data_IF_560822555587
#
_entry.id   IF_560822555587
#
_cell.length_a   1.000
_cell.length_b   1.000
_cell.length_c   1.000
_cell.angle_alpha   90.00
_cell.angle_beta   90.00
_cell.angle_gamma   90.00
#
_symmetry.space_group_name_H-M   'P 1'
#
loop_
_entity.id
_entity.type
_entity.pdbx_description
1 polymer ?
#
# COMPACT_ATOMS: atom_id res chain seq x y z
N UNK A 1 -27.68 -59.46 -23.60
CA UNK A 1 -27.98 -57.84 -22.80
C UNK A 1 -27.03 -57.33 -21.86
N UNK A 2 -26.22 -56.99 -22.37
CA UNK A 2 -24.73 -55.96 -21.64
C UNK A 2 -25.47 -54.64 -21.16
N UNK A 3 -25.95 -54.35 -20.31
CA UNK A 3 -26.04 -52.70 -19.68
C UNK A 3 -24.41 -51.98 -19.56
N UNK A 4 -23.97 -51.50 -19.86
CA UNK A 4 -22.91 -50.58 -19.46
C UNK A 4 -23.27 -49.58 -19.32
N UNK A 5 -22.67 -49.20 -18.04
CA UNK A 5 -22.70 -47.66 -16.67
C UNK A 5 -21.63 -47.51 -17.28
N UNK A 6 -22.06 -46.39 -18.06
CA UNK A 6 -20.91 -45.05 -17.61
C UNK A 6 -20.82 -44.40 -16.60
N UNK A 7 -19.87 -44.64 -16.17
CA UNK A 7 -19.48 -43.68 -14.56
C UNK A 7 -18.84 -42.51 -15.26
N UNK A 8 -19.35 -41.19 -15.40
CA UNK A 8 -18.77 -40.11 -15.62
C UNK A 8 -18.44 -39.36 -14.71
N UNK A 9 -16.83 -39.40 -14.56
CA UNK A 9 -15.95 -38.90 -13.69
C UNK A 9 -15.73 -37.41 -13.81
N UNK A 10 -16.70 -36.58 -13.16
CA UNK A 10 -17.04 -35.28 -12.98
C UNK A 10 -15.21 -34.33 -12.65
N UNK A 11 -14.32 -34.37 -13.31
CA UNK A 11 -13.17 -33.34 -12.89
C UNK A 11 -13.67 -32.35 -12.45
N UNK A 12 -14.28 -31.50 -11.11
CA UNK A 12 -13.76 -30.73 -10.57
C UNK A 12 -13.02 -29.88 -10.37
N UNK A 13 -12.36 -29.15 -11.54
CA UNK A 13 -11.33 -28.23 -11.43
C UNK A 13 -11.56 -26.86 -10.41
N UNK A 14 -11.12 -27.05 -9.48
CA UNK A 14 -10.78 -25.80 -8.60
C UNK A 14 -9.48 -24.58 -9.38
N UNK A 15 -9.92 -24.14 -9.55
CA UNK A 15 -9.37 -22.60 -9.78
C UNK A 15 -9.24 -22.14 -8.64
N UNK A 16 -8.11 -22.30 -8.06
CA UNK A 16 -7.63 -21.52 -6.90
C UNK A 16 -7.71 -19.72 -7.67
N UNK A 17 -8.23 -19.26 -7.22
CA UNK A 17 -7.85 -17.67 -7.61
C UNK A 17 -6.84 -17.54 -6.58
N UNK A 18 -5.89 -17.37 -7.15
CA UNK A 18 -5.13 -16.54 -6.14
C UNK A 18 -5.11 -15.18 -5.96
N UNK A 19 -5.82 -14.64 -4.54
CA UNK A 19 -5.62 -13.79 -4.18
C UNK A 19 -4.62 -12.74 -4.23
N UNK A 20 -4.34 -11.28 -4.90
CA UNK A 20 -3.44 -10.69 -5.12
C UNK A 20 -3.56 -10.35 -3.53
N UNK A 21 -2.00 -10.82 -3.19
CA UNK A 21 -1.78 -10.11 -1.43
C UNK A 21 -1.43 -9.19 -1.96
N UNK A 22 -2.36 -7.51 -2.04
CA UNK A 22 -1.08 -6.62 -1.77
C UNK A 22 -1.24 -6.25 -0.30
N UNK A 23 0.13 -5.91 0.13
CA UNK A 23 0.06 -5.24 1.48
C UNK A 23 -0.21 -3.55 1.46
N UNK A 24 -0.60 -3.45 3.05
CA UNK A 24 -1.43 -1.96 2.77
C UNK A 24 -0.67 -1.35 4.35
N UNK A 25 -1.33 -0.18 4.15
CA UNK A 25 -0.92 0.75 5.10
C UNK A 25 -2.01 1.98 5.49
N UNK A 26 -2.80 1.57 6.51
CA UNK A 26 -3.54 2.96 6.90
C UNK A 26 -2.60 4.02 7.83
N UNK A 27 -3.02 5.41 6.83
CA UNK A 27 -2.55 6.80 7.35
C UNK A 27 -3.49 7.99 7.69
N UNK A 28 -2.68 8.05 9.02
CA UNK A 28 -3.34 10.06 9.07
C UNK A 28 -2.41 10.90 9.40
N UNK A 29 -2.61 12.36 8.83
CA UNK A 29 -1.75 13.61 9.25
C UNK A 29 -1.82 13.54 10.48
N UNK A 30 -0.79 14.04 10.60
CA UNK A 30 -0.40 14.93 11.97
C UNK A 30 -0.31 16.24 12.04
N UNK A 31 -1.08 16.80 13.59
CA UNK A 31 -1.29 18.40 13.32
C UNK A 31 -1.99 18.92 13.08
N UNK A 32 -2.86 18.49 12.04
CA UNK A 32 -4.12 18.86 11.66
C UNK A 32 -5.60 18.69 12.48
N UNK A 33 -6.09 19.89 12.40
CA UNK A 33 -7.66 19.41 13.17
C UNK A 33 -8.06 18.82 12.87
N UNK A 34 -8.53 18.84 11.76
CA UNK A 34 -9.72 17.23 11.05
C UNK A 34 -7.65 16.63 9.76
N UNK A 35 -7.88 15.44 10.27
CA UNK A 35 -6.56 14.91 9.70
C UNK A 35 -7.00 14.49 8.31
N UNK A 36 -5.99 14.28 7.19
CA UNK A 36 -5.72 13.87 6.14
C UNK A 36 -5.49 12.50 6.30
N UNK A 37 -6.88 11.12 5.55
CA UNK A 37 -6.78 9.79 5.39
C UNK A 37 -6.34 9.34 4.38
N UNK A 38 -5.38 8.22 4.14
CA UNK A 38 -4.94 7.91 2.77
C UNK A 38 -4.80 6.10 3.45
N UNK A 39 -5.04 5.28 2.66
CA UNK A 39 -4.72 4.08 2.15
C UNK A 39 -3.40 3.68 1.10
N UNK A 40 -2.26 3.41 1.51
CA UNK A 40 -0.84 3.48 0.98
C UNK A 40 -1.38 1.87 0.53
N UNK A 41 -0.95 1.09 -0.73
CA UNK A 41 -0.85 0.21 -1.51
C UNK A 41 0.60 -0.64 -1.75
N UNK A 42 1.09 -1.53 -1.52
CA UNK A 42 2.19 -1.80 -2.30
C UNK A 42 1.70 -3.03 -2.66
N UNK A 43 2.34 -3.11 -4.05
CA UNK A 43 2.07 -4.57 -5.20
C UNK A 43 3.24 -5.91 -4.33
N UNK A 44 2.66 -6.45 -4.11
CA UNK A 44 3.94 -7.78 -4.02
C UNK A 44 4.34 -8.52 -4.86
N UNK A 45 3.96 -8.40 -6.11
CA UNK A 45 4.40 -9.15 -7.32
C UNK A 45 5.30 -7.87 -8.35
N UNK A 46 4.97 -6.29 -7.83
CA UNK A 46 5.29 -5.06 -8.49
C UNK A 46 6.16 -4.58 -7.60
N UNK A 47 7.00 -4.46 -6.64
CA UNK A 47 7.65 -3.87 -5.57
C UNK A 47 7.78 -2.37 -5.50
N UNK A 48 7.95 -1.94 -7.16
CA UNK A 48 8.24 -0.27 -7.68
C UNK A 48 6.85 0.19 -7.79
N UNK A 49 5.49 -0.53 -8.02
CA UNK A 49 4.45 -0.01 -8.26
C UNK A 49 3.84 0.04 -7.10
N UNK A 50 2.72 0.70 -7.16
CA UNK A 50 1.77 1.12 -5.56
C UNK A 50 0.32 1.86 -6.05
N UNK A 51 -0.02 1.90 -4.95
CA UNK A 51 -1.41 3.22 -5.79
C UNK A 51 -1.32 3.75 -3.76
N UNK A 52 -2.25 5.10 -3.78
CA UNK A 52 -2.56 5.38 -2.66
C UNK A 52 -4.34 6.33 -3.61
N UNK A 53 -4.69 5.24 -1.90
CA UNK A 53 -6.59 6.10 -2.10
C UNK A 53 -6.55 7.22 -0.79
N UNK A 54 -7.15 8.13 -1.29
CA UNK A 54 -7.62 9.18 0.37
C UNK A 54 -9.00 9.11 0.30
N UNK A 55 -9.14 9.10 1.88
CA UNK A 55 -10.73 8.98 2.19
C UNK A 55 -12.03 9.93 1.46
N UNK A 56 -11.50 11.11 1.35
CA UNK A 56 -12.35 11.89 0.28
C UNK A 56 -11.82 12.16 -1.00
N UNK A 57 -11.21 11.17 -1.57
CA UNK A 57 -10.51 11.14 -2.98
C UNK A 57 -11.44 11.11 -3.72
N UNK A 58 -11.06 10.98 -5.36
CA UNK A 58 -11.76 10.99 -6.52
C UNK A 58 -11.77 9.26 -6.61
N UNK A 59 -10.68 8.83 -5.90
CA UNK A 59 -10.46 6.95 -6.42
C UNK A 59 -8.78 7.42 -6.46
N UNK A 60 -8.29 5.88 -6.72
CA UNK A 60 -6.75 5.48 -6.71
C UNK A 60 -6.26 6.70 -7.36
N UNK A 61 -5.01 6.65 -7.10
CA UNK A 61 -3.45 6.98 -7.56
C UNK A 61 -2.72 6.21 -7.70
N UNK A 62 -1.69 6.19 -8.76
CA UNK A 62 -0.79 5.37 -8.81
C UNK A 62 0.56 5.81 -8.51
N UNK A 63 1.61 5.10 -8.13
CA UNK A 63 2.39 6.01 -7.62
C UNK A 63 3.54 4.44 -7.65
N UNK A 64 4.88 5.42 -8.09
CA UNK A 64 6.24 4.24 -8.71
C UNK A 64 7.29 4.42 -7.85
N UNK A 65 7.64 4.12 -7.57
CA UNK A 65 9.05 4.02 -6.60
C UNK A 65 10.08 4.44 -6.94
N UNK A 66 10.69 5.79 -6.98
CA UNK A 66 11.69 6.09 -7.45
C UNK A 66 13.41 5.78 -7.10
N UNK A 67 13.42 5.55 -6.23
CA UNK A 67 14.77 5.17 -5.18
C UNK A 67 14.55 4.61 -3.49
N UNK A 68 15.34 3.59 -3.34
CA UNK A 68 15.33 3.03 -1.99
C UNK A 68 16.55 3.42 -1.48
N UNK A 69 17.22 3.74 -0.55
CA UNK A 69 18.06 3.32 0.11
C UNK A 69 18.37 3.06 1.46
N UNK A 70 19.22 2.58 2.24
CA UNK A 70 19.26 1.71 3.22
C UNK A 70 19.96 3.04 3.96
N UNK A 71 19.38 3.20 5.53
CA UNK A 71 19.58 4.74 5.95
C UNK A 71 20.68 4.37 6.84
N UNK A 72 20.42 2.88 7.87
CA UNK A 72 21.26 2.62 8.63
C UNK A 72 21.03 0.87 9.11
N UNK A 73 22.07 0.56 9.18
CA UNK A 73 21.91 -0.65 9.52
C UNK A 73 21.70 -1.33 10.78
N UNK A 74 20.79 -2.45 11.39
CA UNK A 74 20.76 -2.67 12.80
C UNK A 74 21.07 -3.79 12.80
N UNK A 75 22.13 -4.33 13.83
CA UNK A 75 22.83 -5.11 14.15
C UNK A 75 22.06 -6.57 14.84
N UNK A 76 22.24 -8.02 14.79
CA UNK A 76 21.86 -8.93 15.25
C UNK A 76 20.71 -9.50 14.07
N UNK A 77 20.38 -9.54 12.90
CA UNK A 77 20.22 -10.40 11.99
C UNK A 77 18.53 -9.31 11.73
N UNK A 78 18.52 -8.02 12.38
CA UNK A 78 17.19 -7.47 12.40
C UNK A 78 17.19 -6.71 10.66
N UNK A 79 16.22 -6.49 9.97
CA UNK A 79 16.22 -5.80 8.88
C UNK A 79 16.91 -4.60 9.09
N UNK A 80 17.28 -3.95 8.18
CA UNK A 80 18.01 -2.11 8.35
C UNK A 80 16.75 -1.61 8.10
N UNK A 81 17.15 -0.15 8.55
CA UNK A 81 16.10 1.18 8.27
C UNK A 81 16.51 1.41 6.75
N UNK A 82 15.41 1.80 6.11
CA UNK A 82 15.43 1.97 4.43
C UNK A 82 14.85 3.22 4.51
N UNK A 83 14.67 4.24 3.56
CA UNK A 83 13.93 5.35 3.14
C UNK A 83 13.80 5.11 1.33
N UNK A 84 12.33 5.34 1.02
CA UNK A 84 12.04 5.21 -0.07
C UNK A 84 11.46 6.09 -0.69
N UNK A 85 11.34 6.33 -1.76
CA UNK A 85 10.88 7.73 -2.52
C UNK A 85 9.88 6.98 -3.22
N UNK A 86 8.60 7.82 -3.38
CA UNK A 86 7.27 7.12 -4.66
C UNK A 86 7.08 8.44 -5.15
N UNK A 87 6.85 8.50 -6.33
CA UNK A 87 6.38 9.86 -7.06
C UNK A 87 4.93 9.19 -7.55
N UNK A 88 3.77 9.93 -7.53
CA UNK A 88 2.49 10.08 -8.22
C UNK A 88 2.54 10.24 -9.61
N UNK A 89 1.97 9.00 -10.12
CA UNK A 89 1.97 8.97 -11.47
C UNK A 89 0.57 9.85 -12.00
N UNK A 90 0.63 11.23 -12.34
CA UNK A 90 -0.76 11.87 -13.04
C UNK A 90 -0.28 12.22 -14.43
N UNK A 91 -1.52 12.40 -15.12
CA UNK A 91 -1.47 12.76 -16.32
C UNK A 91 -1.02 14.35 -16.86
N UNK A 92 -1.61 14.73 -15.86
CA UNK A 92 -0.08 16.24 -15.84
C UNK A 92 0.65 16.56 -15.19
N UNK A 93 1.58 15.88 -14.61
CA UNK A 93 2.51 15.57 -13.93
C UNK A 93 2.65 16.58 -12.51
N UNK A 94 1.50 16.81 -11.66
CA UNK A 94 1.26 17.75 -10.71
C UNK A 94 1.38 17.26 -9.49
N UNK A 95 1.49 15.58 -9.78
CA UNK A 95 1.45 14.34 -8.51
C UNK A 95 2.78 15.15 -7.75
N UNK A 96 2.94 14.55 -6.07
CA UNK A 96 3.57 15.10 -5.60
C UNK A 96 4.71 13.56 -5.04
N UNK A 97 5.40 13.60 -4.24
CA UNK A 97 6.32 12.85 -3.82
C UNK A 97 6.23 12.05 -2.57
N UNK A 98 6.11 10.97 -2.00
CA UNK A 98 5.89 10.11 -0.71
C UNK A 98 7.18 9.66 -0.59
N UNK A 99 7.46 9.94 0.92
CA UNK A 99 9.07 9.42 1.50
C UNK A 99 8.27 8.63 2.92
N UNK A 100 8.85 7.35 2.85
CA UNK A 100 8.48 6.46 3.40
C UNK A 100 9.69 5.76 4.25
N UNK A 101 10.12 6.02 5.67
CA UNK A 101 11.11 5.68 6.31
C UNK A 101 10.55 4.17 7.66
N UNK A 102 11.07 3.11 6.99
CA UNK A 102 10.83 2.14 7.64
C UNK A 102 11.69 1.04 7.80
N UNK A 103 11.49 0.14 8.54
CA UNK A 103 12.77 -0.77 9.46
C UNK A 103 11.16 -2.00 9.11
N UNK A 104 11.72 -3.56 8.09
CA UNK A 104 10.93 -4.34 7.94
C UNK A 104 9.18 -3.54 7.62
N UNK A 105 8.31 -3.96 8.22
CA UNK A 105 7.09 -4.03 8.87
C UNK A 105 6.27 -2.63 9.30
N UNK A 106 7.69 -2.12 10.13
CA UNK A 106 7.28 -0.79 11.02
C UNK A 106 7.86 0.11 9.96
N UNK A 107 6.60 1.25 9.83
CA UNK A 107 7.07 2.70 9.58
C UNK A 107 7.44 3.70 10.56
N UNK A 108 8.30 4.12 10.26
CA UNK A 108 8.63 5.22 11.24
C UNK A 108 8.42 6.51 11.12
N UNK A 109 8.56 7.03 9.42
CA UNK A 109 8.15 8.08 9.38
C UNK A 109 7.81 8.00 8.32
N UNK A 110 6.15 8.86 7.50
CA UNK A 110 5.58 8.89 6.10
C UNK A 110 5.39 10.25 5.77
N UNK A 111 5.85 10.77 4.98
CA UNK A 111 5.73 11.94 4.48
C UNK A 111 5.07 12.47 2.68
N UNK A 112 4.32 13.11 2.45
CA UNK A 112 3.99 14.14 1.36
C UNK A 112 4.52 15.18 1.13
N UNK A 113 5.23 15.31 -0.03
CA UNK A 113 5.54 16.90 -0.43
C UNK A 113 5.30 17.12 -1.56
N UNK A 114 4.19 18.02 -1.80
CA UNK A 114 3.56 18.98 -2.47
C UNK A 114 4.12 19.25 -3.73
N UNK A 115 3.99 18.89 -5.06
CA UNK A 115 5.05 19.12 -6.14
C UNK A 115 4.96 20.93 -6.15
N UNK A 116 3.90 21.31 -5.70
CA UNK A 116 3.07 22.89 -6.11
C UNK A 116 3.96 23.98 -5.69
N UNK A 117 4.07 23.61 -4.36
CA UNK A 117 5.00 24.59 -3.35
C UNK A 117 5.82 24.02 -2.21
N UNK A 118 6.32 22.43 -2.43
CA UNK A 118 7.28 21.66 -1.42
C UNK A 118 7.02 21.85 -0.27
N UNK A 119 5.57 21.94 0.32
CA UNK A 119 4.59 21.64 1.43
C UNK A 119 4.89 20.30 2.23
N UNK A 120 5.48 20.05 2.87
CA UNK A 120 5.13 18.81 3.48
C UNK A 120 4.17 18.61 4.49
N UNK A 121 3.26 17.50 4.41
CA UNK A 121 2.65 16.87 5.38
C UNK A 121 3.55 15.37 5.86
N UNK A 122 3.11 15.60 7.38
CA UNK A 122 3.66 14.61 7.87
C UNK A 122 2.14 13.23 8.47
N UNK A 123 2.48 12.17 8.29
CA UNK A 123 1.47 10.92 8.33
C UNK A 123 1.69 10.23 9.49
N UNK A 124 0.87 9.68 10.28
CA UNK A 124 1.68 8.45 11.22
C UNK A 124 0.97 7.34 10.77
N UNK A 125 0.90 6.17 10.97
CA UNK A 125 0.08 4.68 11.05
C UNK A 125 -1.33 4.52 11.61
N UNK A 126 -2.40 4.67 11.17
CA UNK A 126 -3.69 4.87 11.83
C UNK A 126 -4.39 2.91 12.06
N UNK A 127 -3.50 2.32 13.53
CA UNK A 127 -3.74 0.98 13.29
C UNK A 127 -5.05 0.89 13.44
N UNK A 128 -6.10 1.60 13.91
CA UNK A 128 -7.38 1.69 14.08
C UNK A 128 -8.23 1.45 13.15
N UNK A 129 -7.71 2.33 12.01
CA UNK A 129 -8.62 1.72 10.55
C UNK A 129 -7.91 0.96 9.74
N UNK A 130 -7.02 0.05 10.42
CA UNK A 130 -7.00 -1.01 9.68
C UNK A 130 -7.59 -2.26 9.82
N UNK A 131 -7.65 -2.90 8.26
CA UNK A 131 -8.56 -4.00 8.49
C UNK A 131 -8.09 -4.91 7.74
N UNK A 132 -8.72 -6.46 7.47
CA UNK A 132 -7.94 -7.45 6.56
C UNK A 132 -8.21 -6.84 5.31
N UNK A 133 -9.63 -6.00 4.61
CA UNK A 133 -9.88 -5.90 3.76
C UNK A 133 -9.14 -4.89 3.25
N UNK A 134 -8.60 -3.85 4.07
CA UNK A 134 -8.16 -2.63 3.54
C UNK A 134 -8.65 -1.53 4.93
N UNK A 135 -8.41 -0.09 4.59
CA UNK A 135 -8.64 1.10 5.59
C UNK A 135 -10.40 1.26 5.93
N UNK A 136 -10.63 1.19 6.78
CA UNK A 136 -11.77 1.69 7.38
C UNK A 136 -11.88 2.38 8.38
N UNK A 137 -12.58 4.01 7.90
CA UNK A 137 -12.27 5.36 8.35
C UNK A 137 -13.50 5.76 9.24
N UNK A 138 -14.56 5.22 8.85
CA UNK A 138 -16.10 5.04 9.97
C UNK A 138 -16.52 4.46 10.41
N UNK A 139 -15.44 3.92 10.92
CA UNK A 139 -15.88 3.53 12.85
C UNK A 139 -15.85 4.33 14.00
N UNK A 140 -17.16 4.54 14.15
CA UNK A 140 -17.82 5.21 15.38
C UNK A 140 -17.50 4.31 16.61
#
# INVERSE_FOLDING_TARGET
>A
MNKLFGVLIGILFCTSAAADENDFRCLKSIGAKTPLRLQFVFQTDKPDVGYVVYQNGSGPIAVKKLKEREVREVPGGRPSVSEAQWEEITSDGTGGKYVVVSQGARIYEFRYIRKKDGKVFKFEEDLEASTEEGCEWNKK
#
